data_IF_025396658468
#
_entry.id   IF_025396658468
#
_cell.length_a   1.000
_cell.length_b   1.000
_cell.length_c   1.000
_cell.angle_alpha   90.00
_cell.angle_beta   90.00
_cell.angle_gamma   90.00
#
_symmetry.space_group_name_H-M   'P 1'
#
loop_
_entity.id
_entity.type
_entity.pdbx_description
1 polymer ?
#
# COMPACT_ATOMS: atom_id res chain seq x y z
N UNK A 1 5.97 25.41 -28.94
CA UNK A 1 5.10 25.06 -30.55
C UNK A 1 5.20 23.43 -30.14
N UNK A 2 4.24 22.58 -30.42
CA UNK A 2 4.05 21.34 -30.65
C UNK A 2 4.12 21.08 -31.81
N UNK A 3 4.95 20.13 -31.81
CA UNK A 3 5.11 19.21 -33.38
C UNK A 3 4.63 18.00 -33.51
N UNK A 4 3.64 17.51 -33.98
CA UNK A 4 2.93 16.34 -33.57
C UNK A 4 3.23 15.81 -35.20
N UNK A 5 3.69 14.94 -35.32
CA UNK A 5 3.98 14.06 -36.56
C UNK A 5 3.49 12.58 -36.51
N UNK A 6 2.46 12.32 -37.62
CA UNK A 6 1.46 11.42 -37.87
C UNK A 6 2.91 10.19 -38.21
N UNK A 7 2.89 8.83 -37.93
CA UNK A 7 2.46 8.05 -39.22
C UNK A 7 1.77 6.28 -38.41
N UNK A 8 0.78 5.85 -39.08
CA UNK A 8 1.34 4.61 -39.44
C UNK A 8 0.36 3.25 -38.28
N UNK A 9 -0.53 3.39 -38.52
CA UNK A 9 -1.71 2.25 -38.31
C UNK A 9 -1.33 0.85 -38.74
N UNK A 10 -1.06 0.02 -37.78
CA UNK A 10 -0.54 -1.48 -38.16
C UNK A 10 -2.03 -2.40 -37.36
N UNK A 11 -3.07 -2.48 -37.69
CA UNK A 11 -3.92 -3.48 -37.59
C UNK A 11 -3.62 -5.02 -37.54
N UNK A 12 -3.28 -5.39 -36.04
CA UNK A 12 -3.05 -6.76 -36.39
C UNK A 12 -4.51 -7.40 -34.72
N UNK A 13 -5.20 -8.26 -35.35
CA UNK A 13 -5.58 -9.50 -34.87
C UNK A 13 -6.24 -9.37 -33.32
N UNK A 14 -7.36 -9.80 -33.75
CA UNK A 14 -8.30 -10.19 -32.59
C UNK A 14 -8.08 -11.80 -32.52
N UNK A 15 -8.04 -11.82 -30.67
CA UNK A 15 -8.15 -13.04 -30.42
C UNK A 15 -9.30 -13.01 -29.47
N UNK A 16 -10.58 -13.50 -29.61
CA UNK A 16 -11.34 -13.79 -28.73
C UNK A 16 -11.13 -15.42 -27.91
N UNK A 17 -10.70 -14.83 -26.33
CA UNK A 17 -10.79 -16.44 -26.08
C UNK A 17 -11.87 -15.77 -25.31
N UNK A 18 -12.79 -17.04 -25.10
CA UNK A 18 -14.09 -17.68 -24.73
C UNK A 18 -13.95 -18.26 -23.32
N UNK A 19 -14.65 -17.91 -22.52
CA UNK A 19 -15.56 -18.91 -21.95
C UNK A 19 -16.45 -17.72 -20.57
N UNK A 20 -17.36 -18.09 -20.50
CA UNK A 20 -18.17 -17.84 -19.41
C UNK A 20 -18.69 -19.23 -18.77
N UNK A 21 -18.93 -19.61 -17.66
CA UNK A 21 -19.82 -19.65 -16.89
C UNK A 21 -19.84 -19.28 -14.95
N UNK A 22 -20.87 -19.16 -14.75
CA UNK A 22 -20.98 -18.52 -13.23
C UNK A 22 -21.82 -19.69 -12.58
N UNK A 23 -20.74 -20.19 -11.78
CA UNK A 23 -21.11 -20.90 -10.09
C UNK A 23 -20.83 -19.95 -8.94
N UNK A 24 -22.41 -19.79 -8.51
CA UNK A 24 -22.31 -19.15 -7.02
C UNK A 24 -22.30 -20.86 -6.20
N UNK A 25 -22.47 -20.64 -5.67
CA UNK A 25 -22.55 -21.81 -3.73
C UNK A 25 -21.26 -21.54 -2.82
N UNK A 26 -21.96 -22.22 -1.69
CA UNK A 26 -22.37 -21.37 -0.52
C UNK A 26 -20.93 -20.83 0.58
N UNK A 27 -21.02 -19.82 1.30
CA UNK A 27 -20.34 -20.03 2.66
C UNK A 27 -20.36 -21.61 3.30
N UNK A 28 -19.22 -21.65 3.89
CA UNK A 28 -18.64 -23.24 4.42
C UNK A 28 -17.43 -22.77 5.11
N UNK A 29 -17.66 -22.55 6.30
CA UNK A 29 -16.46 -22.14 7.36
C UNK A 29 -14.84 -23.35 7.47
N UNK A 30 -13.93 -23.27 6.73
CA UNK A 30 -12.88 -23.63 6.91
C UNK A 30 -12.05 -22.72 7.38
N UNK A 31 -11.69 -22.67 8.35
CA UNK A 31 -10.36 -22.18 9.03
C UNK A 31 -9.23 -22.88 8.68
N UNK A 32 -8.60 -21.99 7.71
CA UNK A 32 -7.04 -22.13 7.45
C UNK A 32 -6.27 -21.51 8.28
N UNK A 33 -4.92 -21.79 9.14
CA UNK A 33 -4.57 -20.96 9.72
C UNK A 33 -3.60 -19.51 8.42
N UNK A 34 -4.36 -18.58 8.92
CA UNK A 34 -3.33 -17.31 8.47
C UNK A 34 -2.29 -17.34 9.09
N UNK A 35 -1.17 -17.67 7.98
CA UNK A 35 0.27 -17.72 8.40
C UNK A 35 0.03 -16.25 8.64
N UNK A 36 0.30 -16.23 10.28
CA UNK A 36 1.07 -14.76 10.79
C UNK A 36 2.01 -14.32 9.95
N UNK A 37 1.66 -13.10 9.16
CA UNK A 37 3.21 -12.61 8.66
C UNK A 37 3.22 -11.21 9.77
N UNK A 38 3.83 -12.05 11.05
CA UNK A 38 4.24 -11.22 11.84
C UNK A 38 5.72 -11.18 11.22
N UNK A 39 5.92 -10.55 9.83
CA UNK A 39 7.02 -10.09 9.72
C UNK A 39 6.87 -8.57 9.51
N UNK A 40 7.36 -7.64 10.39
CA UNK A 40 7.59 -6.59 10.61
C UNK A 40 9.06 -6.73 9.73
N UNK A 41 8.77 -5.58 8.40
CA UNK A 41 9.97 -5.30 7.49
C UNK A 41 10.77 -5.29 8.11
N UNK A 42 11.71 -6.12 8.70
CA UNK A 42 13.45 -5.41 8.81
C UNK A 42 14.06 -4.50 8.23
N UNK A 43 13.33 -3.04 7.92
CA UNK A 43 14.59 -2.60 7.92
C UNK A 43 15.14 -2.43 9.10
N UNK A 44 16.33 -2.56 8.52
CA UNK A 44 17.65 -2.49 9.31
C UNK A 44 17.52 -1.36 10.55
N UNK A 45 18.16 -2.06 11.22
CA UNK A 45 18.95 -1.13 12.31
C UNK A 45 19.54 0.21 12.08
N UNK A 46 19.57 0.96 10.97
CA UNK A 46 19.89 1.90 10.70
C UNK A 46 19.10 2.91 9.19
N UNK A 47 18.19 2.68 9.60
CA UNK A 47 16.96 3.67 8.54
C UNK A 47 17.19 5.38 9.17
N UNK A 48 16.96 6.13 7.93
CA UNK A 48 17.00 7.54 8.46
C UNK A 48 15.67 8.38 9.11
N UNK A 49 15.96 8.43 10.19
CA UNK A 49 14.68 8.37 11.36
C UNK A 49 14.19 9.70 10.77
N UNK A 50 15.27 11.13 10.34
CA UNK A 50 14.85 12.33 10.46
C UNK A 50 13.63 12.14 8.54
N UNK A 51 14.48 11.25 7.23
CA UNK A 51 13.80 11.59 6.43
C UNK A 51 11.95 10.87 6.34
N UNK A 52 12.06 9.41 7.47
CA UNK A 52 10.98 8.68 7.63
C UNK A 52 10.07 9.65 8.26
N UNK A 53 10.32 11.06 9.59
CA UNK A 53 9.60 11.58 10.00
C UNK A 53 9.06 12.60 9.04
N UNK A 54 10.09 13.31 8.16
CA UNK A 54 9.68 13.97 7.03
C UNK A 54 8.26 13.74 6.51
N UNK A 55 8.59 12.51 5.93
CA UNK A 55 7.65 11.46 5.25
C UNK A 55 6.47 11.23 5.86
N UNK A 56 6.17 10.97 7.08
CA UNK A 56 5.05 11.09 7.95
C UNK A 56 4.78 12.11 8.09
N UNK A 57 5.04 12.97 8.60
CA UNK A 57 4.71 14.42 8.57
C UNK A 57 3.97 15.28 7.16
N UNK A 58 4.64 14.98 6.25
CA UNK A 58 4.51 15.82 4.98
C UNK A 58 3.18 14.92 4.42
N UNK A 59 3.35 13.37 4.63
CA UNK A 59 2.17 12.19 3.98
C UNK A 59 0.65 12.12 4.92
N UNK A 60 0.68 12.55 5.95
CA UNK A 60 -0.34 11.75 6.66
C UNK A 60 -1.01 12.90 7.27
N UNK A 61 -0.48 14.30 7.15
CA UNK A 61 -0.98 15.79 7.26
C UNK A 61 -2.38 16.31 6.23
N UNK A 62 -1.87 15.42 4.86
CA UNK A 62 -2.11 16.03 3.73
C UNK A 62 -4.50 16.09 3.86
N UNK A 63 -4.72 15.07 4.22
CA UNK A 63 -5.83 14.79 4.48
C UNK A 63 -6.97 14.74 5.56
N UNK A 64 -6.10 15.07 6.71
CA UNK A 64 -6.61 14.76 8.15
C UNK A 64 -5.97 15.38 9.62
N UNK A 65 -6.12 15.14 10.42
CA UNK A 65 -5.19 15.25 11.70
C UNK A 65 -3.53 14.39 11.84
N UNK A 66 -2.51 15.17 11.53
CA UNK A 66 -1.82 14.42 11.80
C UNK A 66 -1.74 13.54 13.15
N UNK A 67 -2.02 12.49 12.84
CA UNK A 67 -1.82 11.64 14.71
C UNK A 67 -0.33 11.10 14.75
N UNK A 68 -0.20 11.39 16.25
CA UNK A 68 1.35 11.35 17.02
C UNK A 68 1.22 9.36 16.89
N UNK A 69 2.20 9.33 16.81
CA UNK A 69 2.63 7.78 16.91
C UNK A 69 2.01 7.05 18.28
N UNK A 70 2.61 7.42 19.51
CA UNK A 70 1.59 7.11 20.74
C UNK A 70 0.74 7.06 20.92
N UNK A 71 -0.62 7.60 19.41
CA UNK A 71 -2.00 7.75 19.53
C UNK A 71 -2.76 5.77 19.46
N UNK A 72 -1.87 5.12 18.91
CA UNK A 72 -2.41 3.70 18.38
C UNK A 72 -1.30 2.79 18.84
N UNK A 73 -1.40 1.03 18.79
CA UNK A 73 -0.87 0.74 19.39
C UNK A 73 0.17 0.14 17.54
N UNK A 74 1.10 -0.87 17.73
CA UNK A 74 1.73 -0.97 17.11
C UNK A 74 1.07 -1.95 16.03
N UNK A 75 0.18 -2.82 16.35
CA UNK A 75 -0.85 -3.61 15.46
C UNK A 75 -1.94 -2.69 14.90
N UNK A 76 -2.44 -1.53 15.67
CA UNK A 76 -3.33 -0.48 14.77
C UNK A 76 -2.79 0.20 13.89
N UNK A 77 -1.37 0.41 13.79
CA UNK A 77 -0.89 0.91 13.06
C UNK A 77 -0.33 0.49 11.98
N UNK A 78 -0.27 -1.13 11.78
CA UNK A 78 -0.41 -1.38 10.77
C UNK A 78 -1.58 -1.65 10.05
N UNK A 79 -2.56 -1.63 10.72
CA UNK A 79 -3.84 -1.96 9.86
C UNK A 79 -4.45 -0.43 9.12
N UNK A 80 -4.22 0.99 9.98
CA UNK A 80 -4.10 2.18 9.23
C UNK A 80 -3.14 2.34 8.44
N UNK A 81 -2.47 2.28 8.55
CA UNK A 81 -1.48 2.62 7.40
C UNK A 81 -1.91 1.70 5.80
N UNK A 82 -2.29 0.40 6.06
CA UNK A 82 -2.34 -0.53 5.04
C UNK A 82 -3.44 0.40 4.52
N UNK A 83 -4.60 0.72 4.74
CA UNK A 83 -5.62 1.38 4.49
C UNK A 83 -5.51 2.95 4.32
N UNK A 84 -4.53 3.85 4.28
CA UNK A 84 -4.11 5.01 3.93
C UNK A 84 -2.96 5.33 3.36
N UNK A 85 -2.27 4.17 3.21
CA UNK A 85 -0.68 4.46 2.18
C UNK A 85 -1.62 4.76 0.63
N UNK A 86 -2.67 3.80 0.43
CA UNK A 86 -3.07 3.98 -1.13
C UNK A 86 -3.99 5.48 -1.39
N UNK A 87 -4.57 6.00 -0.14
CA UNK A 87 -4.64 7.16 -0.28
C UNK A 87 -4.33 8.38 -0.09
N UNK A 88 -2.85 7.96 0.65
CA UNK A 88 -1.64 9.07 0.43
C UNK A 88 -0.33 9.22 -0.64
N UNK A 89 -1.13 8.02 -1.99
CA UNK A 89 -0.03 7.52 -2.78
C UNK A 89 1.17 7.40 -2.10
N UNK A 90 1.34 6.57 -1.05
CA UNK A 90 2.46 6.08 -0.81
C UNK A 90 2.85 4.86 -1.35
N UNK A 91 3.97 4.69 -2.17
CA UNK A 91 4.29 3.60 -2.67
C UNK A 91 4.70 2.31 -1.67
N UNK A 92 5.10 1.45 -1.95
CA UNK A 92 5.88 -0.12 -0.80
C UNK A 92 6.91 0.34 0.21
N UNK A 93 7.19 1.43 -0.65
CA UNK A 93 9.25 1.20 0.34
C UNK A 93 8.86 2.78 1.22
N UNK A 94 7.74 3.68 1.17
CA UNK A 94 7.36 4.97 1.88
C UNK A 94 5.81 4.34 2.89
N UNK A 95 5.75 3.14 2.42
CA UNK A 95 4.64 2.76 3.44
C UNK A 95 5.30 2.37 4.43
N UNK A 96 6.24 1.21 4.25
CA UNK A 96 7.29 0.59 5.12
C UNK A 96 7.95 1.30 6.12
N UNK A 97 8.31 2.05 5.25
CA UNK A 97 9.21 3.44 6.21
C UNK A 97 7.98 4.41 7.36
N UNK A 98 7.04 4.68 6.89
CA UNK A 98 5.57 5.56 7.81
C UNK A 98 6.05 4.55 8.56
N UNK A 99 5.62 3.33 8.53
CA UNK A 99 5.17 2.31 9.13
C UNK A 99 5.86 1.96 10.46
N UNK A 100 7.72 1.98 10.09
CA UNK A 100 8.38 1.70 11.16
C UNK A 100 8.41 2.67 11.98
N UNK A 101 8.66 4.12 11.32
CA UNK A 101 8.58 5.16 11.99
C UNK A 101 7.45 5.47 12.91
N UNK A 102 6.32 5.11 12.97
CA UNK A 102 4.95 5.13 13.96
C UNK A 102 5.46 4.29 14.87
N UNK A 103 5.64 2.83 14.63
CA UNK A 103 5.71 1.92 15.68
C UNK A 103 6.94 2.02 16.40
N UNK A 104 8.64 2.86 16.26
CA UNK A 104 9.24 3.05 16.58
C UNK A 104 9.40 4.23 17.59
N UNK A 105 8.63 5.20 17.37
CA UNK A 105 8.01 6.07 18.76
C UNK A 105 6.65 5.82 19.17
N UNK A 106 5.98 4.78 18.82
CA UNK A 106 4.58 4.47 20.35
C UNK A 106 5.31 4.27 21.74
#
# INVERSE_FOLDING_TARGET
MKIYNLTAIIFSSVVPISCAEKVVKPISSNENPVKNQTESPAITENYDRDTAKALHDKACYKCHDLYKPKVYTDEQWVSIIKSMAPKANLNAEETSLVLHYVTSEN
#
